data_IF_202093576203
#
_entry.id   IF_202093576203
#
_cell.length_a   1.000
_cell.length_b   1.000
_cell.length_c   1.000
_cell.angle_alpha   90.00
_cell.angle_beta   90.00
_cell.angle_gamma   90.00
#
_symmetry.space_group_name_H-M   'P 1'
#
loop_
_entity.id
_entity.type
_entity.pdbx_description
1 polymer ?
#
# COMPACT_ATOMS: atom_id res chain seq x y z
N UNK A 1 -27.23 -8.73 10.74
CA UNK A 1 -25.83 -8.66 11.28
C UNK A 1 -25.15 -8.76 10.88
N UNK A 2 -23.70 -7.85 10.16
CA UNK A 2 -22.89 -8.25 9.90
C UNK A 2 -21.79 -8.89 10.58
N UNK A 3 -21.08 -10.56 10.66
CA UNK A 3 -20.45 -10.72 11.28
C UNK A 3 -18.89 -10.31 10.39
N UNK A 4 -18.22 -10.14 11.53
CA UNK A 4 -16.98 -9.74 10.85
C UNK A 4 -16.30 -10.95 11.97
N UNK A 5 -15.60 -11.88 10.77
CA UNK A 5 -14.54 -12.72 11.68
C UNK A 5 -13.11 -12.98 10.67
N UNK A 6 -12.25 -12.65 12.03
CA UNK A 6 -10.68 -12.53 11.40
C UNK A 6 -10.00 -13.90 11.79
N UNK A 7 -9.73 -14.75 10.87
CA UNK A 7 -8.39 -15.74 11.31
C UNK A 7 -7.10 -15.65 10.47
N UNK A 8 -5.96 -15.62 11.94
CA UNK A 8 -4.64 -14.59 11.78
C UNK A 8 -3.55 -16.31 11.36
N UNK A 9 -3.03 -16.53 10.72
CA UNK A 9 -2.47 -17.87 10.42
C UNK A 9 -0.98 -17.63 11.12
N UNK A 10 -0.09 -16.89 11.39
CA UNK A 10 1.00 -16.64 11.43
C UNK A 10 2.61 -15.69 11.97
N UNK A 11 1.64 -15.50 13.42
CA UNK A 11 2.49 -14.22 14.02
C UNK A 11 2.34 -14.61 15.51
N UNK A 12 3.31 -14.93 16.35
CA UNK A 12 2.96 -14.42 17.68
C UNK A 12 1.58 -12.81 17.85
N UNK A 13 1.27 -14.05 19.25
CA UNK A 13 0.33 -12.25 19.69
C UNK A 13 1.11 -10.52 19.79
N UNK A 14 0.62 -9.97 19.53
CA UNK A 14 1.13 -8.82 19.57
C UNK A 14 -0.63 -7.94 19.45
N UNK A 15 0.57 -6.25 20.03
CA UNK A 15 -0.61 -5.44 20.14
C UNK A 15 -1.96 -5.28 18.78
N UNK A 16 -1.28 -5.45 17.84
CA UNK A 16 -2.19 -5.21 16.39
C UNK A 16 -3.23 -6.58 17.12
N UNK A 17 -2.59 -7.92 16.98
CA UNK A 17 -3.66 -9.35 17.10
C UNK A 17 -5.02 -8.61 18.36
N UNK A 18 -3.83 -8.15 19.30
CA UNK A 18 -5.49 -8.10 20.24
C UNK A 18 -5.74 -7.02 19.78
N UNK A 19 -5.87 -5.77 19.37
CA UNK A 19 -6.90 -4.79 18.33
C UNK A 19 -7.82 -5.56 17.67
N UNK A 20 -7.20 -6.58 16.81
CA UNK A 20 -8.29 -6.91 16.04
C UNK A 20 -8.99 -8.21 16.89
N UNK A 21 -9.12 -8.54 17.74
CA UNK A 21 -9.08 -9.94 18.61
C UNK A 21 -10.43 -9.48 19.46
N UNK A 22 -10.70 -7.49 19.63
CA UNK A 22 -11.23 -7.02 20.43
C UNK A 22 -11.98 -6.05 18.90
N UNK A 23 -11.80 -6.18 18.09
CA UNK A 23 -12.53 -5.15 17.08
C UNK A 23 -13.95 -6.01 16.45
N UNK A 24 -13.46 -7.17 16.16
CA UNK A 24 -14.67 -8.42 15.64
C UNK A 24 -15.23 -9.16 16.46
N UNK A 25 -16.74 -9.64 16.03
CA UNK A 25 -17.46 -10.14 16.53
C UNK A 25 -16.73 -11.48 17.22
N UNK A 26 -16.54 -12.28 16.31
CA UNK A 26 -15.57 -13.33 16.13
C UNK A 26 -14.22 -13.67 15.85
N UNK A 27 -13.08 -13.87 16.64
CA UNK A 27 -11.69 -14.14 16.58
C UNK A 27 -11.46 -15.36 16.79
N UNK A 28 -11.04 -16.36 15.50
CA UNK A 28 -10.45 -17.48 15.77
C UNK A 28 -8.74 -17.39 15.39
N UNK A 29 -8.54 -18.26 16.43
CA UNK A 29 -7.07 -18.46 16.04
C UNK A 29 -7.09 -19.86 15.17
N UNK A 30 -6.00 -19.87 13.80
CA UNK A 30 -6.18 -21.09 13.30
C UNK A 30 -4.51 -21.56 12.96
N UNK A 31 -3.92 -20.77 13.86
CA UNK A 31 -2.33 -21.14 13.27
C UNK A 31 -1.83 -22.67 13.70
N UNK A 32 -2.81 -23.28 14.92
CA UNK A 32 -2.21 -24.63 14.88
C UNK A 32 -3.64 -25.87 14.07
N UNK A 33 -4.28 -25.40 13.78
CA UNK A 33 -5.17 -26.21 12.49
C UNK A 33 -4.79 -25.84 11.61
N UNK A 34 -5.28 -28.02 11.10
CA UNK A 34 -5.43 -28.08 9.76
C UNK A 34 -5.93 -27.69 8.76
N UNK A 35 -5.52 -27.80 7.10
CA UNK A 35 -6.25 -26.89 6.53
C UNK A 35 -7.91 -27.71 6.43
N UNK A 36 -7.71 -29.11 6.68
CA UNK A 36 -9.28 -29.63 6.74
C UNK A 36 -10.10 -28.81 7.69
N UNK A 37 -9.26 -28.85 8.59
CA UNK A 37 -10.30 -28.41 10.24
C UNK A 37 -10.36 -27.08 9.84
N UNK A 38 -9.63 -25.88 9.29
CA UNK A 38 -10.11 -24.47 8.84
C UNK A 38 -11.42 -24.74 7.97
N UNK A 39 -10.75 -25.24 7.12
CA UNK A 39 -12.36 -25.20 5.96
C UNK A 39 -13.46 -25.43 6.79
N UNK A 40 -13.92 -26.64 7.45
CA UNK A 40 -14.88 -27.75 8.27
C UNK A 40 -14.95 -26.35 8.68
N UNK A 41 -14.34 -25.73 9.85
CA UNK A 41 -14.83 -24.87 10.38
C UNK A 41 -15.50 -22.83 10.22
N UNK A 42 -15.06 -23.00 9.09
CA UNK A 42 -15.09 -22.01 8.31
C UNK A 42 -16.41 -22.46 8.15
N UNK A 43 -16.94 -23.20 7.34
CA UNK A 43 -18.14 -24.11 6.64
C UNK A 43 -19.51 -24.19 8.06
N UNK A 44 -18.94 -24.73 8.88
CA UNK A 44 -19.79 -24.39 10.11
C UNK A 44 -20.27 -23.24 10.89
N UNK A 45 -19.51 -22.35 10.93
CA UNK A 45 -19.71 -21.01 11.26
C UNK A 45 -20.79 -20.70 10.09
N UNK A 46 -21.11 -21.07 9.25
CA UNK A 46 -21.78 -20.44 7.97
C UNK A 46 -21.44 -19.22 7.23
N UNK A 47 -20.05 -18.90 6.96
CA UNK A 47 -19.57 -17.36 6.55
C UNK A 47 -20.35 -17.87 4.95
N UNK A 48 -20.93 -16.65 4.36
CA UNK A 48 -21.89 -16.41 3.40
C UNK A 48 -20.43 -15.72 2.60
N UNK A 49 -19.50 -14.69 3.05
CA UNK A 49 -18.90 -14.24 1.53
C UNK A 49 -17.37 -14.46 3.00
N UNK A 50 -16.48 -15.26 2.26
CA UNK A 50 -14.93 -15.15 2.64
C UNK A 50 -13.78 -14.15 2.14
N UNK A 51 -13.48 -13.16 2.84
CA UNK A 51 -12.41 -12.74 2.23
C UNK A 51 -10.57 -13.23 2.99
N UNK A 52 -10.35 -13.62 1.75
CA UNK A 52 -8.85 -13.72 1.65
C UNK A 52 -8.28 -12.51 1.40
N UNK A 53 -7.07 -11.72 2.53
CA UNK A 53 -6.25 -10.89 2.61
C UNK A 53 -4.81 -11.07 2.39
N UNK A 54 -4.42 -12.53 1.92
CA UNK A 54 -3.34 -13.08 1.78
C UNK A 54 -3.34 -12.96 0.25
N UNK A 55 -3.39 -13.65 -0.43
CA UNK A 55 -3.40 -14.13 -1.97
C UNK A 55 -1.98 -14.75 -1.79
N UNK A 56 -0.99 -14.41 -3.08
CA UNK A 56 0.18 -15.23 -2.95
C UNK A 56 1.12 -14.61 -2.48
N UNK A 57 1.13 -14.08 -0.61
CA UNK A 57 2.12 -13.00 -0.01
C UNK A 57 2.38 -14.50 1.23
N UNK A 58 3.90 -14.33 1.54
CA UNK A 58 4.25 -15.24 2.52
C UNK A 58 3.37 -15.65 3.78
N UNK A 59 3.00 -16.53 3.59
CA UNK A 59 2.60 -17.43 4.91
C UNK A 59 0.76 -17.56 4.44
N UNK A 60 0.66 -17.29 3.44
CA UNK A 60 -1.09 -17.43 2.69
C UNK A 60 -1.18 -18.96 2.68
N UNK A 61 -2.52 -19.12 3.13
CA UNK A 61 -2.94 -20.58 3.36
C UNK A 61 -4.42 -20.79 2.20
N UNK A 62 -4.05 -20.35 0.84
CA UNK A 62 -5.02 -20.43 -0.21
C UNK A 62 -5.30 -22.26 -0.18
N UNK A 63 -4.90 -22.72 0.19
CA UNK A 63 -5.61 -24.54 0.10
C UNK A 63 -6.33 -24.11 1.21
N UNK A 64 -7.11 -22.96 1.92
CA UNK A 64 -8.54 -23.26 2.81
C UNK A 64 -9.40 -22.88 1.71
N UNK A 65 -9.12 -22.09 0.94
CA UNK A 65 -9.95 -21.49 -0.08
C UNK A 65 -10.17 -22.56 -1.44
N UNK A 66 -9.39 -23.16 -1.76
CA UNK A 66 -9.76 -24.04 -2.37
C UNK A 66 -10.62 -25.67 -2.38
N UNK A 67 -11.46 -25.63 -0.78
CA UNK A 67 -12.01 -26.53 -0.29
C UNK A 67 -13.35 -25.65 -0.32
N UNK A 68 -13.23 -24.15 -1.00
CA UNK A 68 -14.44 -23.69 -0.99
C UNK A 68 -15.36 -24.01 0.35
N UNK A 69 -15.09 -23.24 1.53
CA UNK A 69 -15.73 -23.47 2.56
C UNK A 69 -16.67 -22.41 2.75
N UNK A 70 -16.98 -21.75 2.01
CA UNK A 70 -17.97 -20.46 1.33
C UNK A 70 -18.72 -20.09 0.26
N UNK A 71 -19.78 -20.06 0.15
CA UNK A 71 -20.55 -19.80 -0.79
C UNK A 71 -19.68 -18.89 -1.93
N UNK A 72 -19.47 -17.95 -0.90
CA UNK A 72 -18.71 -16.52 -1.74
C UNK A 72 -17.18 -16.14 -1.35
N UNK A 73 -16.16 -16.06 -2.17
CA UNK A 73 -14.43 -16.31 -2.30
C UNK A 73 -14.37 -15.32 -3.12
N UNK A 74 -14.04 -14.14 -2.04
CA UNK A 74 -13.56 -12.59 -2.71
C UNK A 74 -11.52 -12.81 -2.37
N UNK A 75 -11.23 -12.45 -3.19
CA UNK A 75 -9.42 -11.73 -2.97
C UNK A 75 -9.47 -10.41 -2.54
N UNK A 76 -8.98 -9.64 -1.45
CA UNK A 76 -8.68 -8.19 -1.52
C UNK A 76 -7.49 -7.72 -0.30
N UNK A 77 -6.74 -6.93 -1.08
CA UNK A 77 -5.91 -6.21 -0.20
C UNK A 77 -4.47 -6.23 -0.56
N UNK A 78 -4.08 -7.79 0.01
CA UNK A 78 -2.60 -8.08 0.47
C UNK A 78 -1.82 -8.31 -0.66
N UNK A 79 -2.36 -8.96 -1.56
CA UNK A 79 -1.94 -9.27 -3.03
C UNK A 79 -2.75 -8.73 -3.92
N UNK A 80 -2.68 -7.56 -4.70
CA UNK A 80 -2.93 -6.29 -5.41
C UNK A 80 -2.92 -6.81 -7.03
N UNK A 81 -3.27 -8.22 -7.43
CA UNK A 81 -3.33 -8.63 -8.70
C UNK A 81 -4.21 -9.91 -8.56
N UNK A 82 -4.33 -10.82 -9.44
CA UNK A 82 -5.08 -11.82 -9.76
C UNK A 82 -4.10 -13.08 -8.82
N UNK A 83 -5.19 -14.05 -8.47
CA UNK A 83 -5.26 -15.52 -7.62
C UNK A 83 -4.32 -16.29 -8.83
N UNK A 84 -5.20 -16.24 -9.39
CA UNK A 84 -4.94 -17.24 -10.93
C UNK A 84 -6.03 -18.40 -10.31
N UNK A 85 -6.96 -18.51 -9.22
CA UNK A 85 -7.64 -19.67 -8.84
C UNK A 85 -9.10 -19.13 -9.35
N UNK A 86 -9.31 -20.44 -9.49
CA UNK A 86 -11.23 -20.95 -9.90
C UNK A 86 -12.02 -20.86 -8.75
N UNK A 87 -11.27 -21.00 -7.92
CA UNK A 87 -12.26 -21.36 -6.59
C UNK A 87 -12.29 -19.75 -5.93
N UNK A 88 -11.62 -18.19 -6.43
CA UNK A 88 -12.03 -17.16 -6.40
C UNK A 88 -12.76 -16.72 -6.79
N UNK A 89 -14.10 -16.26 -6.51
CA UNK A 89 -15.17 -15.51 -7.51
C UNK A 89 -14.89 -14.12 -7.51
N UNK A 90 -14.31 -13.28 -6.48
CA UNK A 90 -14.16 -11.92 -7.14
C UNK A 90 -12.82 -11.31 -6.56
N UNK A 91 -12.29 -10.20 -6.99
CA UNK A 91 -11.08 -9.59 -6.92
C UNK A 91 -11.56 -8.30 -6.76
N UNK A 92 -11.39 -7.05 -5.31
CA UNK A 92 -11.78 -6.37 -4.97
C UNK A 92 -10.68 -5.16 -5.53
N UNK A 93 -11.09 -4.44 -6.35
CA UNK A 93 -9.71 -3.82 -6.74
C UNK A 93 -10.34 -2.18 -6.62
N UNK A 94 -9.92 -1.20 -7.55
CA UNK A 94 -10.28 -0.16 -8.24
C UNK A 94 -9.30 0.38 -9.67
N UNK A 95 -10.14 1.02 -10.45
CA UNK A 95 -9.84 1.03 -11.95
C UNK A 95 -9.10 1.31 -12.55
N UNK A 96 -8.22 2.19 -11.54
CA UNK A 96 -6.39 2.26 -11.24
C UNK A 96 -5.87 1.27 -11.41
N UNK A 97 -6.08 0.63 -10.33
CA UNK A 97 -5.11 -0.65 -10.11
C UNK A 97 -4.82 -1.60 -11.49
N UNK A 98 -6.27 -1.96 -12.09
CA UNK A 98 -7.13 -2.88 -12.13
C UNK A 98 -7.54 -2.20 -13.42
N UNK A 99 -7.25 -1.84 -14.53
CA UNK A 99 -7.85 -1.12 -15.83
C UNK A 99 -8.39 -1.91 -16.84
N UNK A 100 -8.65 -1.72 -17.99
CA UNK A 100 -9.56 -2.66 -18.55
C UNK A 100 -8.03 -3.65 -19.26
N UNK A 101 -7.64 -3.39 -19.59
CA UNK A 101 -6.19 -3.99 -20.28
C UNK A 101 -5.56 -5.37 -19.56
N UNK A 102 -5.12 -5.22 -17.74
CA UNK A 102 -5.26 -5.79 -16.85
C UNK A 102 -6.10 -6.83 -16.39
N UNK A 103 -7.98 -6.20 -16.66
CA UNK A 103 -9.04 -6.64 -16.24
C UNK A 103 -9.03 -8.52 -17.31
N UNK A 104 -8.29 -8.62 -18.13
CA UNK A 104 -8.65 -9.71 -19.07
C UNK A 104 -7.62 -10.56 -18.68
N UNK A 105 -6.90 -10.53 -17.81
CA UNK A 105 -5.53 -11.48 -17.24
C UNK A 105 -5.84 -12.08 -15.77
N UNK A 106 -7.09 -11.30 -15.50
CA UNK A 106 -8.04 -12.08 -14.32
C UNK A 106 -8.70 -13.05 -14.23
N UNK A 107 -8.35 -14.01 -13.67
CA UNK A 107 -9.72 -15.53 -13.41
C UNK A 107 -10.89 -15.00 -12.48
N UNK A 108 -10.84 -13.83 -11.87
CA UNK A 108 -12.06 -13.52 -10.80
C UNK A 108 -12.83 -12.80 -11.46
N UNK A 109 -13.64 -12.47 -11.35
CA UNK A 109 -15.06 -11.28 -11.43
C UNK A 109 -14.47 -10.03 -10.77
N UNK A 110 -14.40 -8.80 -11.37
CA UNK A 110 -14.05 -7.67 -10.70
C UNK A 110 -14.92 -6.71 -10.00
N UNK A 111 -14.46 -6.34 -8.50
CA UNK A 111 -15.27 -5.56 -8.10
C UNK A 111 -14.83 -4.67 -7.73
N UNK A 112 -14.96 -3.23 -8.59
CA UNK A 112 -14.39 -1.77 -8.09
C UNK A 112 -15.06 -1.45 -6.72
N UNK A 113 -14.28 -0.54 -6.33
CA UNK A 113 -14.44 0.40 -5.33
C UNK A 113 -14.08 1.63 -6.21
N UNK A 114 -15.08 2.60 -6.06
CA UNK A 114 -14.40 3.90 -6.43
C UNK A 114 -13.49 4.45 -5.79
N UNK A 115 -12.71 5.43 -6.08
CA UNK A 115 -11.26 5.88 -5.72
C UNK A 115 -10.63 5.03 -5.56
N UNK A 116 -10.16 3.84 -4.76
CA UNK A 116 -9.21 3.46 -4.58
C UNK A 116 -9.17 2.34 -3.77
N UNK A 117 -8.84 1.11 -4.45
CA UNK A 117 -8.98 -0.25 -3.19
C UNK A 117 -8.00 0.01 -1.72
N UNK A 118 -7.27 0.82 -1.72
CA UNK A 118 -6.63 1.29 -0.31
C UNK A 118 -7.29 1.68 0.69
N UNK A 119 -7.92 0.85 1.81
CA UNK A 119 -8.45 1.49 2.84
C UNK A 119 -8.04 2.34 3.35
N UNK A 120 -8.14 3.37 3.93
CA UNK A 120 -8.40 4.72 4.63
C UNK A 120 -7.30 3.97 5.96
N UNK A 121 -6.29 4.95 6.37
CA UNK A 121 -5.52 4.77 7.51
C UNK A 121 -6.41 4.98 8.96
N UNK A 122 -6.88 4.00 9.73
CA UNK A 122 -7.43 4.13 11.05
C UNK A 122 -6.59 4.35 11.69
N UNK A 123 -5.22 5.54 11.65
CA UNK A 123 -4.56 5.81 12.73
C UNK A 123 -4.26 7.45 13.11
N UNK A 124 -3.83 7.37 14.21
CA UNK A 124 -3.62 9.29 14.76
C UNK A 124 -2.71 9.59 14.21
N UNK A 125 -3.26 10.74 13.70
CA UNK A 125 -2.13 11.82 13.31
C UNK A 125 -0.96 11.82 14.30
N UNK A 126 1.11 11.23 13.91
CA UNK A 126 1.90 11.70 14.55
C UNK A 126 1.55 13.07 15.04
N UNK A 127 1.92 12.52 16.72
CA UNK A 127 1.89 14.30 17.47
C UNK A 127 3.39 14.56 17.85
N UNK A 128 4.09 13.18 17.95
CA UNK A 128 5.58 13.70 17.99
C UNK A 128 6.40 14.59 17.38
N UNK A 129 7.06 15.39 17.43
CA UNK A 129 7.79 16.15 16.95
C UNK A 129 9.58 15.54 16.72
N UNK A 130 9.75 15.18 15.85
CA UNK A 130 11.06 14.83 15.81
C UNK A 130 12.01 16.12 14.91
N UNK A 131 13.52 16.13 15.14
CA UNK A 131 14.55 17.09 14.34
C UNK A 131 15.08 16.35 13.62
N UNK A 132 15.80 16.91 12.00
CA UNK A 132 16.79 16.28 11.08
C UNK A 132 18.32 15.61 11.91
N UNK A 133 18.16 16.66 12.48
CA UNK A 133 19.79 16.18 13.19
C UNK A 133 19.80 14.56 14.29
N UNK A 134 18.46 14.18 14.75
CA UNK A 134 18.54 12.88 15.37
C UNK A 134 18.15 11.93 14.46
N UNK A 135 18.09 12.43 13.36
CA UNK A 135 17.90 11.46 12.12
C UNK A 135 19.21 11.39 11.20
N UNK A 136 20.23 11.94 11.62
CA UNK A 136 21.02 12.25 10.76
C UNK A 136 20.88 13.23 9.22
N UNK A 137 19.92 13.73 9.14
CA UNK A 137 19.43 14.33 8.16
C UNK A 137 19.82 15.69 8.32
N UNK A 138 20.92 16.46 6.71
CA UNK A 138 21.34 17.70 6.39
C UNK A 138 20.20 18.75 6.78
N UNK A 139 20.43 19.81 7.90
CA UNK A 139 19.64 20.73 8.37
C UNK A 139 18.56 21.37 7.08
N UNK A 140 19.81 22.34 5.82
CA UNK A 140 18.93 22.96 5.07
C UNK A 140 19.17 21.86 3.50
N UNK A 141 19.35 20.43 4.01
CA UNK A 141 19.18 19.74 2.88
C UNK A 141 18.17 19.20 2.11
N UNK A 142 17.71 19.03 0.83
CA UNK A 142 16.52 18.82 0.32
C UNK A 142 16.32 16.71 0.66
N UNK A 143 15.79 16.81 1.14
CA UNK A 143 15.57 15.11 2.10
C UNK A 143 14.20 14.09 0.82
N UNK A 144 14.99 13.73 0.01
CA UNK A 144 14.05 12.63 -0.72
C UNK A 144 13.84 11.32 0.11
N UNK A 145 12.53 10.98 0.11
CA UNK A 145 12.47 9.74 1.11
C UNK A 145 11.97 8.41 0.43
N UNK A 146 12.23 7.33 0.59
CA UNK A 146 11.84 6.16 0.42
C UNK A 146 11.61 5.09 1.39
N UNK A 147 10.54 4.76 2.00
CA UNK A 147 10.42 3.74 3.07
C UNK A 147 9.42 2.10 2.62
N UNK A 148 9.92 2.73 1.34
CA UNK A 148 9.14 0.50 0.93
C UNK A 148 10.82 -0.15 1.13
N UNK A 149 10.20 -1.78 1.30
CA UNK A 149 11.68 -2.30 1.75
C UNK A 149 12.75 -2.95 0.29
N UNK A 150 13.42 -2.78 0.63
CA UNK A 150 14.95 -2.06 -0.50
C UNK A 150 14.87 -3.30 -2.04
N UNK A 151 14.24 -5.31 -1.51
CA UNK A 151 13.59 -5.37 -2.81
C UNK A 151 12.70 -5.16 -3.89
N UNK A 152 12.23 -4.05 -3.57
CA UNK A 152 11.31 -3.23 -4.74
C UNK A 152 11.45 -2.24 -5.15
N UNK A 153 13.44 -1.76 -4.88
CA UNK A 153 14.03 -0.87 -5.24
C UNK A 153 14.91 -1.68 -6.63
N UNK A 154 14.78 -1.06 -7.77
CA UNK A 154 14.97 -2.05 -9.00
C UNK A 154 16.18 -0.77 -9.29
N UNK A 155 16.97 -1.50 -10.76
CA UNK A 155 18.65 -0.75 -10.92
C UNK A 155 17.61 0.59 -12.07
N UNK A 156 16.63 0.56 -12.77
CA UNK A 156 16.27 1.79 -13.30
C UNK A 156 15.44 2.76 -12.44
N UNK A 157 15.01 2.85 -11.57
CA UNK A 157 14.38 3.43 -10.48
C UNK A 157 15.39 4.19 -9.52
N UNK A 158 16.07 3.15 -9.56
CA UNK A 158 17.73 3.82 -8.61
C UNK A 158 18.49 4.31 -9.70
N UNK A 159 18.74 4.33 -10.53
CA UNK A 159 19.57 5.57 -11.43
C UNK A 159 19.01 6.60 -12.03
N UNK A 160 17.23 6.63 -11.66
CA UNK A 160 16.53 8.09 -11.67
C UNK A 160 17.02 8.40 -10.45
N UNK A 161 17.05 8.19 -9.19
CA UNK A 161 17.37 8.79 -7.85
C UNK A 161 18.59 8.96 -7.59
N UNK A 162 19.73 8.79 -8.23
CA UNK A 162 20.98 8.93 -8.25
C UNK A 162 21.44 10.25 -9.39
N UNK A 163 20.78 10.01 -10.47
CA UNK A 163 20.39 11.28 -11.56
C UNK A 163 20.02 12.60 -10.79
N UNK A 164 19.25 12.47 -9.83
CA UNK A 164 18.53 13.52 -8.59
C UNK A 164 19.49 14.32 -7.95
N UNK A 165 20.05 12.68 -7.21
CA UNK A 165 20.76 13.31 -5.84
C UNK A 165 22.32 14.24 -6.92
N UNK A 166 22.18 13.93 -7.87
CA UNK A 166 23.82 14.80 -8.57
C UNK A 166 23.21 15.82 -9.06
N UNK A 167 22.11 16.34 -9.30
CA UNK A 167 20.93 17.50 -9.80
C UNK A 167 20.36 18.58 -8.51
N UNK A 168 21.09 17.83 -7.22
CA UNK A 168 20.07 18.49 -5.92
C UNK A 168 21.08 18.36 -5.24
N UNK A 169 22.22 19.32 -5.36
CA UNK A 169 23.51 19.13 -4.41
C UNK A 169 22.62 19.52 -3.12
N UNK A 170 23.53 19.13 -2.18
CA UNK A 170 23.21 18.84 -0.44
C UNK A 170 22.26 18.01 -0.02
N UNK A 171 20.99 17.42 -1.44
CA UNK A 171 20.13 16.25 -1.03
C UNK A 171 20.66 14.67 -0.67
N UNK A 172 19.73 14.55 0.31
CA UNK A 172 20.04 13.12 0.69
C UNK A 172 19.06 12.16 0.33
N UNK A 173 19.18 11.14 -0.32
CA UNK A 173 18.28 9.90 -0.22
C UNK A 173 17.92 9.50 1.26
N UNK A 174 16.92 9.25 1.81
CA UNK A 174 16.44 8.86 3.66
C UNK A 174 15.86 7.56 3.13
N UNK A 175 16.20 5.93 3.41
CA UNK A 175 16.21 5.07 2.64
C UNK A 175 15.25 4.39 4.57
N UNK A 176 14.55 3.23 4.36
CA UNK A 176 14.08 2.61 5.28
C UNK A 176 15.33 1.54 5.84
N UNK A 177 15.64 1.08 6.90
CA UNK A 177 16.21 0.05 7.43
C UNK A 177 16.14 -1.65 6.50
N UNK A 178 17.39 -1.90 6.58
CA UNK A 178 17.37 -3.13 5.92
C UNK A 178 18.59 -4.10 6.15
N UNK A 179 18.72 -5.03 5.58
CA UNK A 179 19.76 -5.94 5.76
C UNK A 179 21.20 -5.26 5.65
N UNK A 180 21.97 -5.62 6.33
CA UNK A 180 23.49 -4.89 5.91
C UNK A 180 24.03 -5.03 5.06
N UNK A 181 23.44 -6.30 3.86
CA UNK A 181 24.12 -6.48 2.72
C UNK A 181 23.24 -5.99 1.75
N UNK A 182 22.46 -5.67 1.85
CA UNK A 182 21.12 -4.78 0.98
C UNK A 182 21.48 -2.93 1.54
N UNK A 183 22.23 -2.71 2.43
CA UNK A 183 22.66 -1.30 2.73
C UNK A 183 23.96 -0.82 1.87
N UNK A 184 24.75 -2.08 1.95
CA UNK A 184 25.94 -2.16 0.99
C UNK A 184 26.29 -1.80 -0.33
N UNK A 185 25.06 -3.00 -1.05
CA UNK A 185 25.15 -3.46 -2.04
C UNK A 185 24.51 -1.53 -2.80
N UNK A 186 23.38 -1.03 -2.10
CA UNK A 186 22.63 0.25 -2.59
C UNK A 186 24.38 0.96 -2.22
N UNK A 187 24.91 1.48 -1.53
CA UNK A 187 26.11 2.32 -1.20
C UNK A 187 27.13 2.09 -2.62
N UNK A 188 27.00 1.03 -2.97
CA UNK A 188 28.13 0.14 -3.71
C UNK A 188 27.83 0.65 -4.94
N UNK A 189 26.27 0.77 -5.61
CA UNK A 189 25.52 0.95 -6.71
C UNK A 189 25.63 2.78 -6.35
N UNK A 190 25.39 3.47 -5.27
CA UNK A 190 25.49 4.61 -5.71
C UNK A 190 26.49 5.38 -6.04
N UNK A 191 27.83 4.57 -5.84
CA UNK A 191 29.40 4.92 -5.99
C UNK A 191 29.50 4.48 -7.14
N UNK A 192 29.22 3.48 -7.80
CA UNK A 192 29.27 3.23 -9.12
C UNK A 192 28.57 4.18 -10.04
N UNK A 193 27.57 4.73 -9.60
CA UNK A 193 26.95 6.12 -10.41
C UNK A 193 27.08 7.46 -10.18
N UNK A 194 28.46 7.47 -9.39
CA UNK A 194 29.51 8.90 -9.21
C UNK A 194 28.52 9.60 -8.14
N UNK A 195 28.05 8.82 -6.99
CA UNK A 195 27.35 9.53 -5.81
C UNK A 195 28.06 9.07 -4.71
N UNK A 196 27.91 10.31 -3.82
CA UNK A 196 29.09 9.47 -2.25
C UNK A 196 28.08 9.16 -1.59
N UNK A 197 28.24 7.60 -1.64
CA UNK A 197 27.30 6.76 -0.63
C UNK A 197 26.88 7.16 0.74
N UNK A 198 27.19 8.18 1.28
CA UNK A 198 26.85 8.73 2.39
C UNK A 198 25.54 9.17 1.95
N UNK A 199 25.19 9.89 1.07
CA UNK A 199 24.22 10.86 0.93
C UNK A 199 22.97 10.01 0.66
N UNK A 200 23.27 8.49 0.79
CA UNK A 200 22.37 7.69 1.16
C UNK A 200 22.59 7.07 2.75
N UNK A 201 21.11 7.89 3.49
CA UNK A 201 20.71 7.98 4.53
C UNK A 201 19.99 6.96 5.31
N UNK A 202 20.07 5.88 6.04
CA UNK A 202 19.46 4.58 6.62
C UNK A 202 18.47 4.85 7.76
N UNK A 203 17.39 5.22 7.50
CA UNK A 203 16.68 5.19 8.59
C UNK A 203 16.54 4.06 9.68
N UNK A 204 16.90 4.59 11.30
CA UNK A 204 16.72 3.27 11.89
C UNK A 204 15.44 2.39 12.16
N UNK A 205 15.69 1.87 12.45
CA UNK A 205 14.30 1.00 13.15
C UNK A 205 13.84 1.48 14.68
N UNK A 206 12.29 2.16 14.56
CA UNK A 206 11.67 2.14 15.83
C UNK A 206 10.46 1.81 15.58
N UNK A 207 9.51 2.39 16.76
CA UNK A 207 8.30 2.03 16.72
C UNK A 207 7.02 2.60 15.63
N UNK A 208 6.45 2.33 14.97
CA UNK A 208 5.36 2.32 14.65
C UNK A 208 4.76 4.30 14.65
N UNK A 209 4.69 4.88 15.46
CA UNK A 209 4.34 6.22 16.26
C UNK A 209 5.79 6.55 15.58
N UNK A 210 7.28 6.59 15.90
CA UNK A 210 8.06 6.98 15.36
C UNK A 210 8.54 7.38 14.07
N UNK A 211 7.55 6.06 13.22
CA UNK A 211 8.07 6.04 11.67
C UNK A 211 6.63 6.92 11.21
N UNK A 212 5.85 7.08 11.72
CA UNK A 212 4.81 8.10 11.25
C UNK A 212 5.33 9.56 11.35
N UNK A 213 5.92 9.66 12.40
CA UNK A 213 6.21 11.30 12.50
C UNK A 213 7.57 11.72 11.79
N UNK A 214 8.48 10.80 11.50
CA UNK A 214 9.89 10.75 10.89
C UNK A 214 9.21 11.89 9.41
N UNK A 215 8.18 11.11 8.84
CA UNK A 215 7.71 11.37 7.76
C UNK A 215 7.60 13.38 7.56
N UNK A 216 7.77 13.97 8.30
CA UNK A 216 7.68 15.21 8.68
C UNK A 216 8.87 16.08 8.15
N UNK A 217 9.84 14.83 8.21
CA UNK A 217 11.56 15.47 7.78
C UNK A 217 11.69 15.20 6.89
N UNK A 218 11.03 14.74 5.75
CA UNK A 218 11.21 14.91 4.59
C UNK A 218 10.46 15.37 3.48
N UNK A 219 10.88 15.93 2.42
CA UNK A 219 10.41 16.89 1.34
C UNK A 219 9.91 15.97 0.06
N UNK A 220 10.37 15.15 -0.29
CA UNK A 220 9.55 14.40 -1.48
C UNK A 220 9.44 12.55 -0.94
N UNK A 221 8.59 12.03 -1.21
CA UNK A 221 8.62 10.48 -0.92
C UNK A 221 9.11 10.12 -2.43
N UNK A 222 9.50 9.40 -2.64
CA UNK A 222 9.97 8.78 -3.99
C UNK A 222 9.40 7.01 -4.11
N UNK A 223 8.58 6.58 -5.19
CA UNK A 223 8.13 5.77 -5.04
C UNK A 223 8.79 4.84 -6.37
N UNK A 224 8.20 3.35 -5.97
CA UNK A 224 9.13 2.30 -7.25
C UNK A 224 8.12 2.22 -7.94
N UNK A 225 9.14 1.72 -8.77
CA UNK A 225 8.52 1.58 -10.18
C UNK A 225 7.81 0.21 -10.70
N UNK A 226 8.31 -0.78 -10.00
CA UNK A 226 7.64 -2.53 -10.62
C UNK A 226 6.74 -2.52 -9.58
N UNK A 227 6.91 -2.44 -8.32
CA UNK A 227 6.38 -2.62 -7.44
C UNK A 227 6.03 -1.47 -6.17
N UNK A 228 4.92 -0.33 -6.12
CA UNK A 228 4.84 0.90 -5.52
C UNK A 228 4.38 0.64 -4.20
N UNK A 229 4.45 1.29 -3.51
CA UNK A 229 4.26 1.59 -1.96
C UNK A 229 2.64 1.49 -2.12
N UNK A 230 2.23 0.72 -1.11
CA UNK A 230 0.66 0.36 -0.65
C UNK A 230 1.15 1.18 0.47
N UNK A 231 0.76 0.33 1.61
CA UNK A 231 0.60 0.87 3.16
C UNK A 231 2.14 2.40 2.91
N UNK A 232 3.12 1.67 2.83
CA UNK A 232 4.24 3.36 3.17
C UNK A 232 3.45 4.50 2.11
N UNK A 233 3.15 3.92 1.18
CA UNK A 233 3.17 5.70 0.19
C UNK A 233 1.61 5.78 0.87
N UNK A 234 0.49 5.18 1.52
CA UNK A 234 -0.32 5.70 2.49
C UNK A 234 -0.49 6.68 3.54
N UNK A 235 0.87 5.96 4.04
CA UNK A 235 1.33 6.78 5.53
C UNK A 235 1.85 7.79 5.10
N UNK A 236 2.64 8.01 4.00
CA UNK A 236 3.20 8.98 3.58
C UNK A 236 2.10 10.04 3.10
N UNK A 237 1.54 10.10 3.09
CA UNK A 237 0.05 11.08 2.32
C UNK A 237 -0.85 11.00 3.57
N UNK A 238 -0.66 10.20 4.97
CA UNK A 238 -1.90 10.50 6.02
C UNK A 238 -0.67 11.49 6.54
N UNK A 239 0.96 11.47 6.42
CA UNK A 239 1.37 12.47 7.23
C UNK A 239 2.08 13.22 6.40
N UNK A 240 1.21 14.00 5.52
CA UNK A 240 1.14 15.26 4.75
C UNK A 240 2.59 15.09 3.69
N UNK A 241 3.34 14.26 3.76
CA UNK A 241 4.68 13.98 2.99
C UNK A 241 3.84 13.83 1.05
N UNK A 242 4.31 14.63 0.37
CA UNK A 242 3.90 14.58 -0.80
C UNK A 242 4.94 13.28 -1.45
N UNK A 243 3.99 12.24 -2.24
CA UNK A 243 4.54 11.34 -3.28
C UNK A 243 4.52 11.42 -4.47
N UNK A 244 5.46 11.29 -5.20
CA UNK A 244 5.62 11.10 -5.94
C UNK A 244 5.61 9.41 -6.58
N UNK A 245 4.93 9.21 -7.61
CA UNK A 245 4.86 7.77 -7.86
C UNK A 245 4.79 7.43 -9.89
N UNK A 246 4.55 6.27 -10.43
CA UNK A 246 4.44 5.89 -11.82
C UNK A 246 3.34 5.47 -11.92
N UNK A 247 2.80 5.50 -12.91
CA UNK A 247 1.71 5.06 -13.31
C UNK A 247 2.28 4.02 -14.60
N UNK A 248 2.48 2.59 -13.95
CA UNK A 248 3.46 1.46 -14.26
C UNK A 248 2.52 0.73 -15.18
N UNK A 249 3.21 -0.14 -15.52
CA UNK A 249 2.44 -1.39 -16.36
C UNK A 249 1.30 -2.47 -15.87
N UNK A 250 1.61 -2.57 -14.66
CA UNK A 250 1.29 -3.99 -13.66
C UNK A 250 0.54 -3.39 -12.73
N UNK A 251 -0.65 -4.09 -12.84
CA UNK A 251 -1.76 -3.69 -10.86
C UNK A 251 -0.48 -3.10 -10.06
N UNK A 252 0.10 -3.99 -9.16
CA UNK A 252 0.87 -3.65 -8.67
C UNK A 252 1.67 -2.33 -8.44
N UNK A 253 2.03 -2.06 -9.64
CA UNK A 253 3.01 -0.21 -9.90
C UNK A 253 1.85 0.42 -10.26
N UNK A 254 0.46 0.16 -9.96
CA UNK A 254 -0.42 1.55 -9.92
C UNK A 254 -1.15 1.73 -8.69
N UNK A 255 -0.42 0.68 -8.14
CA UNK A 255 -1.31 1.21 -6.02
C UNK A 255 -1.32 2.48 -5.85
N UNK A 256 0.46 3.13 -6.13
CA UNK A 256 0.83 4.78 -5.45
C UNK A 256 0.15 5.57 -6.53
N UNK A 257 -0.76 5.26 -7.99
CA UNK A 257 -1.33 6.15 -8.46
C UNK A 257 -2.89 6.29 -8.11
N UNK A 258 -3.43 5.15 -7.91
CA UNK A 258 -4.35 5.15 -7.26
C UNK A 258 -5.43 6.06 -6.40
N UNK A 259 -4.08 5.77 -5.40
CA UNK A 259 -3.77 6.71 -4.09
C UNK A 259 -3.60 7.92 -4.40
N UNK A 260 -3.02 9.08 -5.43
CA UNK A 260 -2.56 10.06 -5.52
C UNK A 260 -3.55 10.36 -5.96
N UNK A 261 -4.36 9.80 -7.04
CA UNK A 261 -5.77 10.19 -7.67
C UNK A 261 -6.77 10.84 -6.44
N UNK A 262 -7.22 9.41 -5.83
CA UNK A 262 -8.28 9.88 -4.74
C UNK A 262 -7.47 11.08 -3.08
N UNK A 263 -6.19 11.01 -3.46
CA UNK A 263 -5.73 12.57 -2.71
C UNK A 263 -6.09 13.54 -3.09
N UNK A 264 -6.41 13.36 -4.57
CA UNK A 264 -6.51 14.66 -5.37
C UNK A 264 -5.15 15.39 -5.83
N UNK A 265 -3.69 14.89 -6.02
CA UNK A 265 -2.97 14.98 -6.79
C UNK A 265 -2.79 14.19 -7.44
N UNK A 266 -3.09 14.21 -8.97
CA UNK A 266 -2.71 13.49 -9.88
C UNK A 266 -1.83 13.81 -10.64
N UNK A 267 -1.14 15.26 -10.27
CA UNK A 267 -0.05 15.97 -11.17
C UNK A 267 1.52 15.11 -10.19
N UNK A 268 1.34 14.68 -9.46
CA UNK A 268 2.23 13.71 -9.09
C UNK A 268 2.62 12.10 -9.39
N UNK A 269 1.45 12.08 -10.21
CA UNK A 269 1.72 10.52 -11.44
C UNK A 269 2.29 10.51 -12.23
N UNK A 270 3.65 10.31 -12.25
CA UNK A 270 4.47 10.39 -13.49
C UNK A 270 4.30 9.37 -14.47
N UNK A 271 4.10 8.94 -15.56
CA UNK A 271 3.66 9.00 -17.23
C UNK A 271 4.89 7.47 -17.33
N UNK A 272 6.20 8.60 -16.97
CA UNK A 272 7.40 7.68 -17.56
C UNK A 272 8.74 7.77 -16.30
N UNK A 273 9.81 7.26 -16.58
CA UNK A 273 11.09 7.70 -15.87
C UNK A 273 11.48 8.90 -16.32
N UNK A 274 11.51 9.30 -17.23
CA UNK A 274 11.84 11.02 -17.56
C UNK A 274 11.03 11.85 -16.83
N UNK A 275 9.68 12.19 -17.25
CA UNK A 275 8.80 12.76 -16.71
C UNK A 275 8.83 12.33 -15.05
N UNK A 276 8.69 11.63 -14.37
CA UNK A 276 9.42 11.28 -13.05
C UNK A 276 10.19 11.97 -12.52
N UNK A 277 11.53 11.69 -13.42
CA UNK A 277 12.66 12.76 -12.86
C UNK A 277 12.76 14.19 -13.21
N UNK A 278 11.73 14.74 -13.73
CA UNK A 278 11.18 15.50 -14.02
C UNK A 278 10.16 16.91 -12.92
N UNK A 279 9.54 16.19 -12.64
CA UNK A 279 8.65 16.30 -11.41
C UNK A 279 9.12 16.42 -10.56
N UNK A 280 10.04 15.33 -9.94
CA UNK A 280 10.89 15.35 -8.56
C UNK A 280 11.76 16.54 -8.61
N UNK A 281 12.75 16.84 -9.62
CA UNK A 281 13.77 18.28 -10.07
C UNK A 281 13.07 19.34 -9.88
N UNK A 282 11.79 19.54 -10.67
CA UNK A 282 10.96 20.44 -10.28
C UNK A 282 10.44 21.04 -8.99
N UNK A 283 9.89 19.62 -8.22
CA UNK A 283 9.76 19.75 -6.81
C UNK A 283 11.16 20.42 -5.73
N UNK A 284 11.72 19.47 -6.33
CA UNK A 284 13.30 19.90 -5.41
C UNK A 284 13.44 21.70 -5.45
N UNK A 285 13.31 22.70 -6.89
CA UNK A 285 13.65 23.63 -6.91
C UNK A 285 12.59 24.57 -6.65
N UNK A 286 11.52 24.12 -6.08
CA UNK A 286 9.95 24.63 -5.41
C UNK A 286 9.36 24.75 -4.57
N UNK A 287 10.31 25.08 -3.39
CA UNK A 287 9.15 25.08 -2.42
C UNK A 287 8.23 25.41 -1.55
N UNK A 288 7.60 26.30 -2.44
CA UNK A 288 6.23 26.99 -2.72
C UNK A 288 5.60 25.71 -2.71
N UNK A 289 5.92 25.02 -4.25
CA UNK A 289 5.26 23.86 -4.43
C UNK A 289 4.75 22.87 -3.71
N UNK A 290 5.95 22.62 -2.80
CA UNK A 290 5.67 21.74 -2.06
C UNK A 290 4.99 22.02 -0.78
N UNK A 291 5.35 23.03 -0.11
CA UNK A 291 4.38 24.03 0.58
C UNK A 291 2.30 23.86 0.56
N UNK A 292 2.56 23.87 -1.07
CA UNK A 292 1.41 23.86 -1.40
C UNK A 292 0.49 22.55 -1.20
N UNK A 293 1.25 21.57 -1.83
CA UNK A 293 0.93 20.01 -1.95
C UNK A 293 1.03 19.54 -0.66
N UNK A 294 1.89 19.93 0.52
CA UNK A 294 1.42 19.32 1.71
C UNK A 294 0.09 20.18 2.65
N UNK A 295 0.14 21.30 2.45
CA UNK A 295 -1.49 21.91 2.56
C UNK A 295 -2.42 21.77 2.07
N UNK A 296 -2.66 21.26 0.42
CA UNK A 296 -3.62 20.17 0.20
C UNK A 296 -4.07 18.77 0.93
N UNK A 297 -2.67 18.22 1.36
CA UNK A 297 -2.72 17.00 2.35
C UNK A 297 -3.00 17.48 3.76
N UNK A 298 -2.88 18.44 4.44
CA UNK A 298 -3.39 18.84 6.04
C UNK A 298 -5.02 19.39 6.22
N UNK A 299 -4.98 20.11 5.13
CA UNK A 299 -5.86 20.75 5.12
C UNK A 299 -7.28 20.01 5.00
N UNK A 300 -8.59 19.87 6.02
CA UNK A 300 -9.44 18.84 5.98
C UNK A 300 -8.86 17.74 5.65
N UNK A 301 -8.40 16.88 6.12
CA UNK A 301 -8.21 15.19 6.06
C UNK A 301 -9.68 14.67 5.70
N UNK A 302 -10.51 14.70 6.45
CA UNK A 302 -11.21 13.84 6.58
C UNK A 302 -12.71 14.63 5.04
N UNK A 303 -11.73 15.45 4.09
CA UNK A 303 -12.66 16.21 2.91
C UNK A 303 -12.03 15.05 1.50
N UNK A 304 -10.39 14.27 2.10
CA UNK A 304 -9.70 13.84 1.67
C UNK A 304 -10.61 12.21 0.89
N UNK A 305 -11.35 12.22 -0.21
CA UNK A 305 -11.56 10.66 -0.41
C UNK A 305 -11.00 9.60 -0.19
N UNK A 306 -9.15 10.05 -0.37
CA UNK A 306 -8.48 8.77 0.42
C UNK A 306 -8.68 8.52 1.81
N UNK A 307 -9.16 9.66 2.73
CA UNK A 307 -8.91 9.46 3.87
C UNK A 307 -10.63 9.25 4.33
N UNK A 308 -11.61 9.13 3.71
CA UNK A 308 -13.01 9.10 4.56
C UNK A 308 -13.16 7.51 4.66
N UNK A 309 -12.87 7.40 5.71
CA UNK A 309 -13.31 5.64 6.39
C UNK A 309 -14.75 5.63 6.00
N UNK A 310 -15.77 6.61 6.60
CA UNK A 310 -17.15 6.38 6.38
C UNK A 310 -17.60 5.77 4.51
N UNK A 311 -17.16 6.80 3.54
CA UNK A 311 -16.98 6.25 2.40
C UNK A 311 -16.96 5.44 1.70
N UNK A 312 -15.99 4.79 1.80
CA UNK A 312 -15.16 3.58 1.56
C UNK A 312 -16.09 2.62 2.24
N UNK A 313 -16.04 2.42 3.45
CA UNK A 313 -17.25 1.06 3.99
C UNK A 313 -18.39 1.19 3.62
N UNK A 314 -19.15 2.32 3.72
CA UNK A 314 -20.02 1.99 2.80
C UNK A 314 -20.16 1.44 1.46
N UNK A 315 -19.13 1.86 0.78
CA UNK A 315 -19.35 1.39 -0.95
C UNK A 315 -18.82 -0.02 -1.17
N UNK A 316 -17.82 -0.24 0.04
CA UNK A 316 -17.40 -1.75 -0.18
C UNK A 316 -18.59 -3.08 0.85
N UNK A 317 -19.61 -2.30 1.71
CA UNK A 317 -20.49 -2.86 2.16
C UNK A 317 -21.67 -2.99 0.61
N UNK A 318 -21.41 -2.57 -0.25
CA UNK A 318 -22.48 -2.33 -0.83
C UNK A 318 -21.78 -3.48 -1.97
N UNK A 319 -20.30 -3.75 -2.10
CA UNK A 319 -19.95 -4.42 -3.41
C UNK A 319 -20.55 -5.75 -2.28
N UNK A 320 -20.02 -6.09 -1.58
CA UNK A 320 -20.66 -7.57 -0.26
C UNK A 320 -21.78 -7.79 -0.60
N UNK A 321 -22.90 -6.82 -0.42
CA UNK A 321 -23.89 -7.45 -0.86
C UNK A 321 -24.38 -7.61 -1.92
N UNK A 322 -24.15 -7.12 -2.79
CA UNK A 322 -23.96 -7.11 -4.76
C UNK A 322 -23.97 -8.99 -4.63
N UNK A 323 -22.61 -9.11 -4.47
CA UNK A 323 -22.09 -10.05 -3.95
C UNK A 323 -22.73 -11.37 -3.31
N UNK A 324 -23.19 -11.29 -2.47
CA UNK A 324 -24.47 -12.00 -1.49
C UNK A 324 -25.45 -12.19 -2.73
N UNK A 325 -26.20 -10.86 -3.32
CA UNK A 325 -27.49 -11.36 -3.59
C UNK A 325 -27.22 -11.63 -5.42
N UNK A 326 -26.22 -11.92 -5.65
CA UNK A 326 -25.93 -12.64 -7.32
C UNK A 326 -25.54 -13.89 -6.85
N UNK A 327 -25.47 -14.36 -5.75
CA UNK A 327 -25.23 -15.68 -5.76
C UNK A 327 -26.70 -16.02 -5.13
N UNK A 328 -27.16 -15.26 -4.39
CA UNK A 328 -28.54 -16.24 -3.66
C UNK A 328 -29.94 -16.19 -4.99
N UNK A 329 -29.31 -15.20 -6.13
CA UNK A 329 -30.32 -15.41 -7.02
C UNK A 329 -29.63 -16.28 -8.20
N UNK A 330 -28.77 -17.11 -7.68
CA UNK A 330 -28.40 -18.70 -8.52
C UNK A 330 -27.54 -17.78 -10.02
N UNK A 331 -27.04 -16.30 -9.75
CA UNK A 331 -26.04 -16.12 -10.97
C UNK A 331 -25.01 -16.24 -10.94
N UNK A 332 -24.16 -16.09 -11.88
CA UNK A 332 -22.74 -16.18 -12.13
C UNK A 332 -22.11 -14.71 -11.46
N UNK A 333 -20.71 -15.09 -10.99
CA UNK A 333 -20.06 -13.62 -10.51
C UNK A 333 -19.77 -13.14 -11.93
N UNK A 334 -20.05 -11.81 -11.96
CA UNK A 334 -19.29 -10.95 -12.39
C UNK A 334 -19.03 -9.88 -12.24
N UNK A 335 -18.79 -8.72 -13.16
CA UNK A 335 -17.91 -7.50 -12.98
C UNK A 335 -19.02 -6.54 -11.99
N UNK A 336 -18.85 -5.85 -10.95
CA UNK A 336 -19.58 -4.94 -9.70
C UNK A 336 -18.73 -3.94 -9.93
N UNK A 337 -19.54 -2.47 -9.95
CA UNK A 337 -19.46 -1.48 -9.96
C UNK A 337 -20.40 -0.52 -9.10
N UNK A 338 -19.80 -0.02 -8.45
CA UNK A 338 -20.63 0.95 -7.09
C UNK A 338 -20.26 2.68 -7.15
#
# INVERSE_FOLDING_TARGET
TTLFRSHMALKPDDETTDFFRQSFDHFRDIRELSTMDVSRQIYDDGIQILIDLAGHTRGSRMEILALKPAPVQAHYLGYGATTGADYIDYLITDDTVMNEEAAHWCSESLAYLPQTFMPPLGLPYPARILNRAEEGLPEDGFVFANFSAHYKIDPDIFSVWMRLLKRTPGSVLWLVSGSAKSVENLRQEASARGIDPDRLIIAKRCSHEVHLARHHLADLCLDNYFHAGGATTLEALWCDLPVLTLHGLYPNSRTGAGMLKAAGLPELVAQDLADYAKIAQDLARSPERLKELRQRLSKDKQSIPLFDSAYFVSRLETILTEMWQTFDSGRQPHTIRV
#
